data_IF_518584709112
#
_entry.id   IF_518584709112
#
_cell.length_a   1.000
_cell.length_b   1.000
_cell.length_c   1.000
_cell.angle_alpha   90.00
_cell.angle_beta   90.00
_cell.angle_gamma   90.00
#
_symmetry.space_group_name_H-M   'P 1'
#
loop_
_entity.id
_entity.type
_entity.pdbx_description
1 polymer ?
#
# COMPACT_ATOMS: atom_id res chain seq x y z
N UNK A 1 -0.06 -10.17 -0.22
CA UNK A 1 0.22 -9.29 -1.22
C UNK A 1 0.62 -9.89 -2.55
N UNK A 2 0.45 -9.58 -3.69
CA UNK A 2 0.94 -10.46 -4.84
C UNK A 2 2.11 -9.17 -5.14
N UNK A 3 2.68 -9.41 -5.96
CA UNK A 3 3.83 -8.31 -6.93
C UNK A 3 2.82 -7.51 -7.88
N UNK A 4 2.06 -8.13 -8.31
CA UNK A 4 1.03 -7.03 -9.30
C UNK A 4 0.26 -6.71 -8.52
N UNK A 5 -0.10 -6.58 -7.25
CA UNK A 5 -0.75 -5.57 -6.56
C UNK A 5 -0.10 -4.55 -6.08
N UNK A 6 0.96 -4.92 -5.49
CA UNK A 6 1.67 -3.56 -5.57
C UNK A 6 2.41 -2.61 -6.67
N UNK A 7 2.74 -3.39 -7.50
CA UNK A 7 2.88 -2.57 -8.64
C UNK A 7 1.04 -1.63 -9.47
N UNK A 8 0.41 -2.30 -8.71
CA UNK A 8 -0.76 -1.16 -9.51
C UNK A 8 -1.31 -0.69 -8.65
N UNK A 9 -0.82 -0.88 -7.26
CA UNK A 9 -1.22 0.59 -5.79
C UNK A 9 -0.20 1.53 -6.61
N UNK A 10 1.10 1.22 -6.34
CA UNK A 10 2.04 1.99 -7.33
C UNK A 10 1.60 2.97 -8.56
N UNK A 11 0.94 2.42 -9.26
CA UNK A 11 0.62 3.16 -10.04
C UNK A 11 -0.67 3.62 -10.31
N UNK A 12 -1.85 3.54 -9.31
CA UNK A 12 -2.89 4.29 -8.75
C UNK A 12 -2.32 5.55 -8.25
N UNK A 13 -1.78 5.40 -6.75
CA UNK A 13 -0.54 6.61 -6.46
C UNK A 13 -0.09 7.41 -6.98
N UNK A 14 0.72 6.71 -8.24
CA UNK A 14 1.17 8.50 -9.52
C UNK A 14 0.15 8.70 -9.67
N UNK A 15 -0.37 7.82 -10.23
CA UNK A 15 -1.83 8.78 -10.57
C UNK A 15 -3.04 9.49 -10.36
N UNK A 16 -3.10 9.26 -9.09
CA UNK A 16 -4.23 10.22 -8.04
C UNK A 16 -3.80 11.42 -7.87
N UNK A 17 -1.90 11.40 -7.56
CA UNK A 17 -0.86 12.54 -7.21
C UNK A 17 -1.04 13.12 -6.06
N UNK A 18 -2.64 13.01 -5.07
CA UNK A 18 -2.75 13.34 -3.85
C UNK A 18 -3.70 12.58 -3.11
N UNK A 19 -3.91 11.78 -2.12
CA UNK A 19 -4.79 11.18 -1.27
C UNK A 19 -5.95 11.36 -1.64
N UNK A 20 -6.32 12.97 -1.05
CA UNK A 20 -7.42 13.33 -1.86
C UNK A 20 -8.54 13.63 -3.54
N UNK A 21 -7.96 13.21 -4.11
CA UNK A 21 -8.34 13.50 -5.75
C UNK A 21 -8.66 12.01 -5.55
N UNK A 22 -9.74 11.72 -6.80
CA UNK A 22 -10.42 10.35 -6.93
C UNK A 22 -9.60 10.23 -8.89
N UNK A 23 -9.55 8.69 -8.91
CA UNK A 23 -9.29 8.63 -9.95
C UNK A 23 -10.08 7.84 -11.03
N UNK A 24 -10.11 8.28 -12.09
CA UNK A 24 -10.83 7.34 -13.11
C UNK A 24 -10.46 6.44 -14.06
N UNK A 25 -11.49 5.72 -14.34
CA UNK A 25 -10.76 3.95 -15.24
C UNK A 25 -11.53 4.27 -16.04
N UNK A 26 -11.24 4.24 -17.43
CA UNK A 26 -11.45 4.47 -18.53
C UNK A 26 -11.44 2.80 -19.06
N UNK A 27 -11.99 1.88 -19.10
CA UNK A 27 -11.91 0.56 -19.58
C UNK A 27 -12.30 -0.10 -20.57
N UNK A 28 -12.76 1.18 -22.14
CA UNK A 28 -12.38 0.98 -22.89
C UNK A 28 -10.98 1.42 -23.57
N UNK A 29 -10.86 2.43 -23.01
CA UNK A 29 -9.80 3.24 -23.52
C UNK A 29 -8.13 2.24 -23.19
N UNK A 30 -8.52 1.26 -21.61
CA UNK A 30 -7.66 0.56 -20.67
C UNK A 30 -6.85 1.60 -20.37
N UNK A 31 -7.11 3.26 -20.01
CA UNK A 31 -5.97 4.25 -19.08
C UNK A 31 -6.37 4.50 -17.84
N UNK A 32 -5.79 4.83 -17.01
CA UNK A 32 -6.34 5.38 -15.43
C UNK A 32 -5.86 7.23 -15.58
N UNK A 33 -6.87 7.68 -15.55
CA UNK A 33 -6.79 9.01 -15.73
C UNK A 33 -7.11 9.63 -13.83
N UNK A 34 -6.50 10.68 -13.52
CA UNK A 34 -6.65 11.62 -12.40
C UNK A 34 -7.80 12.13 -12.93
N UNK A 35 -9.06 12.28 -11.76
CA UNK A 35 -10.16 13.43 -12.25
C UNK A 35 -9.91 15.05 -12.07
N UNK A 36 -9.68 15.38 -13.49
CA UNK A 36 -9.70 16.71 -13.64
C UNK A 36 -10.16 17.78 -12.97
N UNK A 37 -9.57 19.05 -11.76
CA UNK A 37 -10.60 19.69 -11.91
C UNK A 37 -9.39 20.85 -12.98
N UNK A 38 -10.35 21.97 -13.61
CA UNK A 38 -9.41 23.11 -14.00
C UNK A 38 -8.56 23.38 -13.05
N UNK A 39 -6.96 23.72 -13.79
CA UNK A 39 -5.63 24.44 -13.30
C UNK A 39 -4.99 23.37 -12.38
N UNK A 40 -5.38 22.08 -12.06
CA UNK A 40 -4.75 20.79 -11.36
C UNK A 40 -3.94 20.08 -12.47
N UNK A 41 -3.12 19.68 -11.87
CA UNK A 41 -1.80 18.69 -12.99
C UNK A 41 -2.51 17.53 -13.20
N UNK A 42 -2.98 17.04 -14.39
CA UNK A 42 -3.45 15.55 -14.63
C UNK A 42 -2.78 14.77 -15.04
N UNK A 43 -2.46 13.16 -14.54
CA UNK A 43 -1.37 12.27 -14.85
C UNK A 43 -2.85 11.45 -15.98
N UNK A 44 -2.03 11.01 -16.74
CA UNK A 44 -2.53 9.67 -17.88
C UNK A 44 -1.87 8.66 -17.11
N UNK A 45 -2.46 7.13 -17.56
CA UNK A 45 -1.36 6.03 -17.60
C UNK A 45 -1.74 5.33 -18.05
N UNK A 46 -1.32 4.24 -19.06
CA UNK A 46 -2.10 3.29 -19.58
C UNK A 46 -2.07 2.13 -19.27
N UNK A 47 -2.58 1.11 -18.91
CA UNK A 47 -3.37 -0.07 -18.50
C UNK A 47 -2.79 -1.77 -19.58
N UNK A 48 -3.02 -1.06 -20.50
CA UNK A 48 -2.50 -2.20 -21.69
C UNK A 48 -1.78 -3.07 -21.56
N UNK A 49 -0.63 -3.21 -20.51
CA UNK A 49 0.14 -3.99 -20.27
C UNK A 49 -0.38 -5.00 -19.12
N UNK A 50 -1.21 -4.97 -18.70
CA UNK A 50 -1.96 -5.54 -17.86
C UNK A 50 -3.83 -6.04 -17.57
N UNK A 51 -3.60 -5.54 -18.94
CA UNK A 51 -5.61 -5.60 -19.27
C UNK A 51 -5.88 -7.25 -18.77
N UNK A 52 -5.43 -8.34 -18.75
CA UNK A 52 -5.73 -9.57 -18.63
C UNK A 52 -6.01 -9.59 -16.57
N UNK A 53 -5.16 -9.10 -16.27
CA UNK A 53 -4.47 -8.83 -14.70
C UNK A 53 -5.19 -7.97 -13.98
N UNK A 54 -5.38 -7.06 -14.70
CA UNK A 54 -5.73 -5.73 -13.80
C UNK A 54 -7.46 -5.89 -12.60
N UNK A 55 -8.27 -6.63 -13.92
CA UNK A 55 -9.52 -6.39 -12.69
C UNK A 55 -9.23 -7.31 -11.73
N UNK A 56 -8.62 -8.33 -12.08
CA UNK A 56 -7.91 -9.35 -10.58
C UNK A 56 -7.43 -8.87 -9.40
N UNK A 57 -6.59 -7.57 -10.04
CA UNK A 57 -5.69 -7.61 -8.81
C UNK A 57 -6.85 -6.14 -8.48
N UNK A 58 -7.35 -5.47 -9.16
CA UNK A 58 -8.04 -4.32 -8.55
C UNK A 58 -9.19 -5.13 -7.57
N UNK A 59 -10.22 -6.10 -7.83
CA UNK A 59 -10.68 -6.75 -6.69
C UNK A 59 -9.93 -7.00 -5.66
N UNK A 60 -9.20 -8.12 -5.40
CA UNK A 60 -7.67 -8.21 -4.20
C UNK A 60 -7.92 -6.64 -3.61
N UNK A 61 -7.57 -5.72 -4.28
CA UNK A 61 -6.89 -4.50 -3.69
C UNK A 61 -8.29 -3.65 -3.09
N UNK A 62 -9.35 -4.00 -3.61
CA UNK A 62 -10.45 -3.65 -3.00
C UNK A 62 -11.05 -4.54 -1.86
N UNK A 63 -10.53 -6.06 -2.28
CA UNK A 63 -11.12 -6.86 -0.90
C UNK A 63 -10.28 -6.94 0.45
N UNK A 64 -8.94 -6.17 0.30
CA UNK A 64 -7.88 -5.82 1.10
C UNK A 64 -8.03 -4.53 1.67
N UNK A 65 -9.41 -4.15 1.28
CA UNK A 65 -9.57 -2.54 1.95
C UNK A 65 -8.30 -1.33 1.61
N UNK A 66 -7.33 -1.63 0.91
CA UNK A 66 -6.49 -0.70 0.15
C UNK A 66 -6.87 0.61 -1.16
N UNK A 67 -8.08 0.12 -1.60
CA UNK A 67 -8.66 1.06 -2.72
C UNK A 67 -10.52 1.01 -2.44
N UNK A 68 -10.58 2.15 -3.06
CA UNK A 68 -12.13 1.94 -2.93
C UNK A 68 -12.78 2.25 -4.43
N UNK A 69 -13.82 1.65 -4.61
CA UNK A 69 -14.25 1.59 -6.10
C UNK A 69 -15.71 2.24 -6.42
N UNK A 70 -16.05 2.96 -6.44
CA UNK A 70 -17.29 4.05 -6.58
C UNK A 70 -17.80 4.56 -8.13
N UNK A 71 -19.31 5.23 -8.21
CA UNK A 71 -19.88 5.47 -9.22
C UNK A 71 -20.81 4.51 -10.19
N UNK A 72 -21.49 4.95 -11.42
CA UNK A 72 -22.78 4.02 -11.82
C UNK A 72 -21.83 2.45 -12.38
N UNK A 73 -20.46 3.04 -12.90
CA UNK A 73 -20.09 1.29 -13.36
C UNK A 73 -18.56 0.85 -13.00
N UNK A 74 -17.91 1.30 -11.58
CA UNK A 74 -17.33 0.81 -10.89
C UNK A 74 -15.94 1.72 -11.63
N UNK A 75 -16.42 3.08 -12.20
CA UNK A 75 -15.18 3.32 -13.27
C UNK A 75 -14.35 4.79 -12.59
N UNK A 76 -14.74 4.92 -10.80
CA UNK A 76 -14.07 6.02 -9.70
C UNK A 76 -13.29 4.78 -8.95
N UNK A 77 -12.00 4.95 -9.09
CA UNK A 77 -11.30 4.31 -8.09
C UNK A 77 -10.17 5.27 -7.44
N UNK A 78 -10.11 5.25 -6.07
CA UNK A 78 -9.47 6.05 -5.30
C UNK A 78 -8.83 5.22 -4.13
N UNK A 79 -7.43 5.65 -3.91
CA UNK A 79 -6.41 4.26 -3.33
C UNK A 79 -6.94 5.43 -1.65
N UNK A 80 -7.04 4.81 -1.12
CA UNK A 80 -7.70 5.16 0.47
C UNK A 80 -6.59 5.10 1.48
N UNK A 81 -5.85 5.86 2.82
CA UNK A 81 -5.17 6.18 3.84
C UNK A 81 -4.19 4.71 3.75
N UNK A 82 -4.98 3.71 4.01
CA UNK A 82 -4.56 2.45 4.00
C UNK A 82 -3.75 1.83 2.68
N UNK A 83 -4.49 2.16 1.85
CA UNK A 83 -3.55 1.56 0.28
C UNK A 83 -2.19 2.67 0.20
N UNK A 84 -2.60 4.21 0.66
CA UNK A 84 -1.57 5.20 0.84
C UNK A 84 -0.25 4.68 1.78
N UNK A 85 -0.30 4.71 2.71
CA UNK A 85 0.57 4.00 3.84
C UNK A 85 1.20 2.73 4.34
N UNK A 86 0.10 2.01 2.77
CA UNK A 86 0.75 0.37 2.86
C UNK A 86 2.39 0.54 3.77
N UNK A 87 2.88 1.00 2.79
CA UNK A 87 4.77 0.50 2.83
C UNK A 87 5.13 0.84 4.65
N UNK A 88 4.47 2.25 5.32
CA UNK A 88 4.32 2.58 6.67
C UNK A 88 4.45 1.42 7.52
N UNK A 89 2.86 0.98 6.85
CA UNK A 89 2.20 -0.26 7.99
C UNK A 89 2.81 -1.30 8.00
N UNK A 90 3.59 -1.93 6.82
CA UNK A 90 4.33 -3.12 6.47
C UNK A 90 5.28 -2.75 7.11
N UNK A 91 6.70 -2.27 6.87
CA UNK A 91 7.96 -1.67 7.90
C UNK A 91 7.66 -1.84 9.27
N UNK A 92 6.36 -0.68 9.66
CA UNK A 92 6.17 -1.32 11.35
C UNK A 92 6.29 -2.10 11.53
N UNK A 93 5.48 -3.43 11.03
CA UNK A 93 5.13 -4.79 11.69
C UNK A 93 6.50 -4.96 11.49
N UNK A 94 7.10 -4.89 10.27
CA UNK A 94 8.31 -6.00 9.68
C UNK A 94 9.30 -5.46 11.32
N UNK A 95 9.35 -4.63 11.46
CA UNK A 95 10.47 -3.66 12.09
C UNK A 95 10.17 -4.07 13.45
N UNK A 96 8.78 -4.25 14.40
CA UNK A 96 8.75 -4.88 15.12
C UNK A 96 8.55 -6.26 15.90
N UNK A 97 8.38 -6.80 14.66
CA UNK A 97 8.79 -8.26 14.51
C UNK A 97 10.26 -8.40 14.69
N UNK A 98 11.61 -7.77 14.14
CA UNK A 98 12.91 -7.48 14.26
C UNK A 98 13.07 -7.67 15.47
N UNK A 99 12.71 -6.11 16.05
CA UNK A 99 12.73 -5.86 17.63
C UNK A 99 12.41 -6.88 18.82
N UNK A 100 11.19 -7.63 18.36
CA UNK A 100 10.44 -8.73 19.38
C UNK A 100 11.45 -9.78 19.05
N UNK A 101 11.89 -10.43 17.52
CA UNK A 101 12.66 -11.45 17.72
C UNK A 101 14.53 -11.40 17.80
N UNK A 102 14.78 -10.35 18.34
CA UNK A 102 16.05 -10.16 18.18
C UNK A 102 16.76 -9.44 19.43
N UNK A 103 16.31 -8.06 19.16
CA UNK A 103 16.11 -7.11 20.50
C UNK A 103 15.88 -7.54 21.64
N UNK A 104 14.88 -8.07 21.97
CA UNK A 104 13.99 -8.25 23.43
C UNK A 104 15.09 -9.64 23.99
N UNK A 105 15.45 -10.90 23.49
CA UNK A 105 16.30 -11.64 23.33
C UNK A 105 17.84 -11.23 24.30
N UNK A 106 18.09 -10.25 22.86
CA UNK A 106 19.53 -9.90 23.57
C UNK A 106 19.79 -9.25 24.65
N UNK A 107 18.57 -8.36 24.90
CA UNK A 107 18.59 -7.86 26.29
C UNK A 107 17.76 -8.26 27.59
N UNK A 108 17.36 -9.43 27.17
CA UNK A 108 16.87 -10.23 28.15
C UNK A 108 18.34 -11.16 28.63
N UNK A 109 18.82 -11.60 27.93
CA UNK A 109 20.29 -11.97 28.19
C UNK A 109 21.79 -11.29 28.71
N UNK A 110 21.55 -9.97 28.35
CA UNK A 110 21.88 -9.31 29.60
C UNK A 110 21.67 -8.64 30.61
N UNK A 111 20.44 -8.52 30.48
CA UNK A 111 20.35 -8.53 32.13
C UNK A 111 19.80 -9.66 33.33
N UNK A 112 20.20 -10.84 32.56
CA UNK A 112 20.27 -11.86 33.23
C UNK A 112 21.64 -11.77 33.58
N UNK A 113 22.82 -11.89 32.83
CA UNK A 113 23.74 -11.98 33.28
C UNK A 113 24.43 -10.59 34.19
N UNK A 114 23.95 -9.68 34.33
CA UNK A 114 24.74 -8.93 35.18
C UNK A 114 23.95 -9.02 36.34
N UNK A 115 22.32 -9.47 36.96
CA UNK A 115 22.09 -10.01 37.68
C UNK A 115 22.74 -11.30 38.48
N UNK A 116 23.15 -12.19 37.49
CA UNK A 116 23.86 -13.37 38.06
C UNK A 116 25.15 -12.65 38.63
N UNK A 117 25.95 -12.02 38.03
CA UNK A 117 27.24 -11.72 38.44
C UNK A 117 27.25 -11.03 39.57
N UNK A 118 25.85 -10.10 39.60
CA UNK A 118 25.61 -9.29 41.22
C UNK A 118 25.19 -10.54 42.40
N UNK A 119 24.94 -11.64 42.23
CA UNK A 119 24.12 -12.57 42.89
C UNK A 119 25.41 -12.74 43.51
N UNK A 120 26.47 -13.34 42.46
CA UNK A 120 27.67 -14.59 42.67
C UNK A 120 28.77 -14.05 42.76
N UNK A 121 28.78 -12.53 42.90
CA UNK A 121 30.03 -11.84 43.23
C UNK A 121 29.69 -11.18 44.91
#
# INVERSE_FOLDING_TARGET
>A
MTIQSLILLRALKKVQISENRNVFVDHDALEIRTVSSPNKPCKTLSIKKYSDSYEAVLQYLKKNGLIEVTGPFQNVVTVIHSGWKYWQTFFSHAGQFLVKSVVVPIVVSAITTLVTLWITG
#
